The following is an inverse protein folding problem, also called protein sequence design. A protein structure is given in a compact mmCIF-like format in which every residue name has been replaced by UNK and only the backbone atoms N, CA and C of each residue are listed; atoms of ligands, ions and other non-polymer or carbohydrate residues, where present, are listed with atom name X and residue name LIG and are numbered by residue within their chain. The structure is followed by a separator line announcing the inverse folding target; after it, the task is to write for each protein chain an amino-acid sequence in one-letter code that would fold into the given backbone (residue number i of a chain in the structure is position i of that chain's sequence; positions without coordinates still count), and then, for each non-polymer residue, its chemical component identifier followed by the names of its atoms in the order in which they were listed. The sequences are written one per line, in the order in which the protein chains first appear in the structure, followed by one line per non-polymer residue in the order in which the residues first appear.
data_IF_333268555212
#
_entry.id   IF_333268555212
#
_cell.length_a   1.000
_cell.length_b   1.000
_cell.length_c   1.000
_cell.angle_alpha   90.00
_cell.angle_beta   90.00
_cell.angle_gamma   90.00
#
_symmetry.space_group_name_H-M   'P 1'
#
loop_
_entity.id
_entity.type
_entity.pdbx_description
1 polymer ?
#
# COMPACT_ATOMS: atom_id res chain seq x y z
N UNK A 1 -7.06 5.25 11.72
CA UNK A 1 -7.96 6.23 11.17
C UNK A 1 -8.54 7.17 12.86
N UNK A 2 -9.28 7.89 12.32
CA UNK A 2 -10.47 8.72 12.86
C UNK A 2 -11.49 9.29 12.01
N UNK A 3 -12.69 9.77 12.39
CA UNK A 3 -13.82 9.91 11.32
C UNK A 3 -13.00 10.90 10.47
N UNK A 4 -14.19 10.82 9.26
CA UNK A 4 -13.44 12.00 8.16
C UNK A 4 -11.82 11.40 8.00
N UNK A 5 -10.86 10.70 8.37
CA UNK A 5 -9.38 10.52 8.14
C UNK A 5 -8.74 9.41 8.17
N UNK A 6 -8.65 8.57 6.92
CA UNK A 6 -8.14 7.14 6.73
C UNK A 6 -7.24 7.08 5.71
N UNK A 7 -6.91 5.85 5.58
CA UNK A 7 -6.37 5.21 4.30
C UNK A 7 -6.79 4.65 3.48
N UNK A 8 -7.29 5.06 2.16
CA UNK A 8 -8.38 4.71 1.04
C UNK A 8 -7.56 3.19 0.64
N UNK A 9 -6.55 3.11 0.34
CA UNK A 9 -5.72 2.34 -0.33
C UNK A 9 -4.26 2.10 0.02
N UNK A 10 -3.85 0.35 0.11
CA UNK A 10 -2.72 -0.12 0.31
C UNK A 10 -1.93 -0.89 -0.92
N UNK A 11 -1.09 0.12 -1.73
CA UNK A 11 -0.62 -0.99 -3.31
C UNK A 11 0.40 -1.32 -2.81
N UNK A 12 1.17 -2.38 -3.31
CA UNK A 12 2.60 -3.17 -3.48
C UNK A 12 2.30 -3.10 -4.94
N UNK A 13 3.44 -2.76 -5.20
CA UNK A 13 4.29 -3.09 -6.41
C UNK A 13 6.11 -3.49 -6.48
N UNK A 14 6.67 -4.53 -7.63
CA UNK A 14 7.91 -5.48 -7.42
C UNK A 14 7.97 -4.68 -9.15
N UNK A 15 8.92 -4.05 -9.03
CA UNK A 15 9.99 -3.64 -10.06
C UNK A 15 9.19 -2.95 -11.59
N UNK A 16 8.47 -1.83 -10.02
CA UNK A 16 7.23 -1.11 -10.70
C UNK A 16 5.90 -1.96 -11.63
N UNK A 17 5.97 -2.88 -11.31
CA UNK A 17 4.79 -3.84 -11.43
C UNK A 17 3.95 -3.92 -10.19
N UNK A 18 2.66 -3.37 -10.55
CA UNK A 18 1.55 -3.49 -9.61
C UNK A 18 1.41 -5.01 -9.02
N UNK A 19 1.71 -5.49 -8.16
CA UNK A 19 1.15 -6.77 -7.66
C UNK A 19 0.25 -7.24 -6.17
N UNK A 20 0.10 -6.38 -5.91
CA UNK A 20 -1.35 -5.85 -4.54
C UNK A 20 -1.66 -5.31 -4.57
N UNK A 21 -3.49 -4.90 -4.13
CA UNK A 21 -4.23 -3.70 -3.81
C UNK A 21 -4.89 -4.43 -2.99
N UNK A 22 -4.64 -3.56 -1.46
CA UNK A 22 -5.98 -3.43 -1.19
C UNK A 22 -6.65 -2.19 -0.65
N UNK A 23 -7.83 -2.36 -1.07
CA UNK A 23 -8.79 -0.86 -0.54
C UNK A 23 -9.41 -1.20 0.66
N UNK A 24 -9.41 -0.61 1.07
CA UNK A 24 -10.10 -0.08 2.71
C UNK A 24 -10.94 0.90 3.18
N UNK A 25 -11.69 0.07 3.75
CA UNK A 25 -13.25 0.90 4.16
C UNK A 25 -13.05 2.27 5.21
N UNK A 26 -13.39 3.68 5.18
CA UNK A 26 -13.94 4.16 6.12
C UNK A 26 -14.01 3.77 7.30
N UNK A 27 -13.55 4.20 8.88
CA UNK A 27 -13.94 3.36 9.84
C UNK A 27 -13.96 1.88 10.02
N UNK A 28 -13.76 1.47 8.86
CA UNK A 28 -14.28 -0.21 9.09
C UNK A 28 -13.16 -1.04 9.30
N UNK A 29 -12.10 -0.65 8.16
CA UNK A 29 -11.30 -0.89 7.97
C UNK A 29 -9.60 -0.27 8.57
N UNK A 30 -8.58 -1.51 9.11
CA UNK A 30 -7.56 -0.41 9.74
C UNK A 30 -6.29 -0.12 8.83
N UNK A 31 -6.07 0.75 8.62
CA UNK A 31 -4.82 1.44 7.67
C UNK A 31 -3.75 0.66 7.72
N UNK A 32 -4.08 -0.82 7.59
CA UNK A 32 -2.88 -1.75 7.20
C UNK A 32 -3.03 -2.88 6.14
N UNK A 33 -2.19 -3.72 5.74
CA UNK A 33 -2.13 -4.58 4.55
C UNK A 33 -1.17 -5.26 4.40
N UNK A 34 -1.18 -6.57 4.59
CA UNK A 34 0.03 -7.82 4.32
C UNK A 34 -0.14 -8.46 3.02
N UNK A 35 1.08 -8.14 2.18
CA UNK A 35 1.20 -8.94 1.06
C UNK A 35 1.95 -9.98 0.68
N UNK A 36 1.79 -11.04 0.28
CA UNK A 36 2.75 -12.36 0.36
C UNK A 36 3.02 -12.56 -1.44
N UNK A 37 4.37 -12.62 -1.18
CA UNK A 37 4.91 -12.54 -3.43
C UNK A 37 5.94 -13.68 -3.07
N UNK A 38 6.38 -14.44 -4.19
CA UNK A 38 7.36 -14.57 -4.38
C UNK A 38 8.55 -13.79 -5.21
N UNK A 39 9.42 -13.64 -4.44
CA UNK A 39 10.39 -12.77 -5.18
C UNK A 39 11.85 -12.88 -5.76
N UNK A 40 11.51 -14.06 -6.97
CA UNK A 40 12.59 -14.36 -7.92
C UNK A 40 12.28 -13.16 -8.77
N UNK A 41 13.99 -12.81 -8.39
CA UNK A 41 14.73 -11.30 -9.46
C UNK A 41 13.78 -10.37 -9.43
N UNK A 42 13.31 -10.27 -7.99
CA UNK A 42 12.89 -9.27 -7.57
C UNK A 42 13.58 -8.07 -7.18
N UNK A 43 13.95 -6.32 -7.42
CA UNK A 43 15.09 -6.17 -6.86
C UNK A 43 14.45 -4.56 -6.36
N UNK A 44 13.63 -4.27 -6.40
CA UNK A 44 12.56 -3.14 -5.94
C UNK A 44 11.33 -3.14 -5.43
N UNK A 45 11.00 -3.52 -3.75
CA UNK A 45 9.53 -3.14 -3.55
C UNK A 45 9.19 -1.71 -3.06
N UNK A 46 8.20 -1.39 -3.67
CA UNK A 46 7.78 -0.19 -3.54
C UNK A 46 5.95 0.12 -3.16
N UNK A 47 6.01 0.09 -1.92
CA UNK A 47 4.45 0.53 -1.07
C UNK A 47 4.08 2.25 -1.66
N UNK A 48 2.36 2.12 -1.88
CA UNK A 48 1.58 3.25 -1.73
C UNK A 48 1.20 3.25 -1.19
N UNK A 49 0.73 4.05 -0.07
CA UNK A 49 -0.53 4.36 0.85
C UNK A 49 -1.28 5.69 0.69
N UNK A 50 -2.47 5.56 0.05
CA UNK A 50 -3.64 6.43 -0.24
C UNK A 50 -4.19 7.33 0.98
N UNK A 51 -3.94 8.69 1.55
CA UNK A 51 -4.47 8.56 2.36
C UNK A 51 -5.78 10.01 1.75
N UNK A 52 -7.34 9.74 2.16
CA UNK A 52 -8.38 10.82 1.80
C UNK A 52 -8.28 12.35 2.03
N UNK A 53 -7.15 12.59 2.91
CA UNK A 53 -6.87 14.11 2.72
C UNK A 53 -5.35 14.25 2.59
N UNK A 54 -4.41 13.34 2.50
CA UNK A 54 -2.47 13.65 2.30
C UNK A 54 -2.33 13.30 1.26
N UNK A 55 -3.33 13.12 0.39
CA UNK A 55 -2.98 12.33 -0.81
C UNK A 55 -1.64 11.45 -0.55
N UNK A 56 -0.75 10.66 -2.08
CA UNK A 56 -0.26 9.55 -1.49
C UNK A 56 1.08 9.46 -1.26
N UNK A 57 1.42 8.69 0.33
CA UNK A 57 2.68 8.34 0.68
C UNK A 57 3.15 7.29 0.17
N UNK A 58 4.81 7.20 -0.03
CA UNK A 58 5.82 6.21 -1.19
C UNK A 58 6.56 5.96 -0.19
N UNK A 59 6.80 4.45 -0.02
CA UNK A 59 7.95 3.80 0.29
C UNK A 59 8.97 3.04 -0.73
N UNK A 60 10.16 2.38 -0.56
CA UNK A 60 10.90 1.80 -1.05
C UNK A 60 11.89 1.16 -0.68
N UNK A 61 12.11 -0.16 -0.61
CA UNK A 61 12.96 -0.84 -0.15
C UNK A 61 13.43 -1.74 -1.31
N UNK A 62 15.07 -1.44 -1.72
CA UNK A 62 15.76 -2.57 -2.20
C UNK A 62 16.24 -3.66 -1.56
N UNK A 63 15.91 -5.24 -2.55
CA UNK A 63 16.58 -6.56 -1.88
C UNK A 63 17.59 -6.79 -2.28
#
# INVERSE_FOLDING_TARGET
STPDHWIDFIELYADDRLVGKSTLEPEISRGAASFSLKLDNVKVLKSKAGCNLHGIWTTTVTL
#
